data_IF_549927885051
#
_entry.id   IF_549927885051
#
_cell.length_a   1.000
_cell.length_b   1.000
_cell.length_c   1.000
_cell.angle_alpha   90.00
_cell.angle_beta   90.00
_cell.angle_gamma   90.00
#
_symmetry.space_group_name_H-M   'P 1'
#
loop_
_entity.id
_entity.type
_entity.pdbx_description
1 polymer ?
#
# COMPACT_ATOMS: atom_id res chain seq x y z
N UNK A 1 28.82 -64.87 9.52
CA UNK A 1 30.03 -63.80 9.06
C UNK A 1 29.38 -62.49 8.36
N UNK A 2 30.13 -61.59 8.70
CA UNK A 2 30.50 -60.31 8.45
C UNK A 2 29.89 -59.53 7.15
N UNK A 3 30.08 -58.30 7.12
CA UNK A 3 30.64 -57.34 6.65
C UNK A 3 30.90 -56.73 5.13
N UNK A 4 30.66 -55.62 4.77
CA UNK A 4 29.96 -54.66 5.37
C UNK A 4 29.32 -53.58 4.18
N UNK A 5 28.39 -52.86 4.20
CA UNK A 5 28.80 -51.08 3.91
C UNK A 5 29.37 -50.48 2.53
N UNK A 6 28.86 -49.85 2.02
CA UNK A 6 28.41 -48.42 1.91
C UNK A 6 26.88 -47.92 0.70
N UNK A 7 26.73 -46.85 0.59
CA UNK A 7 26.19 -45.90 1.39
C UNK A 7 25.87 -44.62 -0.07
N UNK A 8 24.79 -44.65 -0.12
CA UNK A 8 24.49 -43.05 -0.86
C UNK A 8 22.72 -42.40 -0.41
N UNK A 9 22.46 -42.07 0.57
CA UNK A 9 21.18 -41.55 0.84
C UNK A 9 21.59 -39.72 1.14
N UNK A 10 20.79 -38.47 0.69
CA UNK A 10 20.72 -37.57 0.92
C UNK A 10 19.34 -36.79 0.59
N UNK A 11 18.47 -36.64 1.36
CA UNK A 11 17.84 -35.94 2.41
C UNK A 11 18.36 -34.59 1.98
N UNK A 12 17.59 -33.78 1.89
CA UNK A 12 16.98 -32.54 2.51
C UNK A 12 15.75 -32.04 2.17
N UNK A 13 15.09 -32.33 3.10
CA UNK A 13 13.69 -32.05 3.55
C UNK A 13 13.76 -31.06 4.64
N UNK A 14 14.10 -29.42 4.68
CA UNK A 14 14.03 -28.77 5.80
C UNK A 14 12.71 -28.47 6.04
N UNK A 15 11.89 -28.84 6.60
CA UNK A 15 10.34 -28.80 7.19
C UNK A 15 10.40 -27.99 8.27
N UNK A 16 10.62 -26.87 8.96
CA UNK A 16 10.90 -26.45 10.06
C UNK A 16 9.58 -25.77 10.59
N UNK A 17 9.02 -27.40 11.31
CA UNK A 17 7.67 -26.87 12.16
C UNK A 17 8.28 -26.78 13.44
N UNK A 18 7.59 -25.23 13.82
CA UNK A 18 8.35 -24.36 14.82
C UNK A 18 6.55 -24.11 15.21
N UNK A 19 5.43 -25.44 15.76
CA UNK A 19 4.39 -25.13 16.40
C UNK A 19 4.48 -24.87 18.13
N UNK A 20 4.75 -23.47 17.74
CA UNK A 20 4.67 -22.81 19.96
C UNK A 20 3.41 -22.59 20.10
N UNK A 21 2.69 -23.74 20.76
CA UNK A 21 1.22 -23.43 21.51
C UNK A 21 1.72 -22.25 22.47
N UNK A 22 0.70 -21.48 22.59
CA UNK A 22 -0.22 -20.72 23.71
C UNK A 22 -1.45 -20.34 24.20
N UNK A 23 -1.37 -20.32 25.75
CA UNK A 23 -2.17 -20.88 26.21
C UNK A 23 -3.38 -19.94 26.09
N UNK A 24 -4.75 -20.63 26.08
CA UNK A 24 -5.66 -20.52 26.27
C UNK A 24 -6.36 -19.55 27.22
N UNK A 25 -5.75 -17.91 26.64
CA UNK A 25 -6.69 -16.95 27.85
C UNK A 25 -7.86 -16.81 27.37
N UNK A 26 -8.80 -16.66 28.62
CA UNK A 26 -10.11 -16.64 28.58
C UNK A 26 -10.65 -15.58 28.16
N UNK A 27 -11.80 -15.24 27.67
CA UNK A 27 -12.55 -14.26 27.08
C UNK A 27 -12.51 -13.15 28.41
N UNK A 28 -12.22 -11.79 28.20
CA UNK A 28 -12.24 -10.90 29.33
C UNK A 28 -14.11 -10.66 29.38
N UNK A 29 -14.78 -9.83 29.85
CA UNK A 29 -16.17 -9.40 30.17
C UNK A 29 -16.27 -8.25 29.51
N UNK A 30 -17.25 -8.38 28.42
CA UNK A 30 -17.61 -6.70 27.70
C UNK A 30 -17.43 -5.94 28.68
N UNK A 31 -16.81 -4.92 28.66
CA UNK A 31 -16.88 -3.11 29.43
C UNK A 31 -18.40 -2.84 29.27
N UNK A 32 -19.33 -2.00 30.42
CA UNK A 32 -20.45 -1.80 30.70
C UNK A 32 -20.53 0.04 29.52
N UNK A 33 -21.53 0.44 29.11
CA UNK A 33 -21.61 1.44 28.32
C UNK A 33 -21.20 2.57 29.32
N UNK A 34 -19.80 3.37 28.97
CA UNK A 34 -19.67 4.83 29.17
C UNK A 34 -20.49 5.74 28.64
N UNK A 35 -20.86 6.64 29.71
CA UNK A 35 -21.65 8.11 28.67
C UNK A 35 -21.20 8.18 27.84
N UNK A 36 -22.13 9.29 26.91
CA UNK A 36 -21.24 9.46 25.92
C UNK A 36 -20.75 10.99 25.83
N UNK A 37 -19.45 11.25 25.08
CA UNK A 37 -18.77 11.82 24.88
C UNK A 37 -19.28 13.35 24.62
N UNK A 38 -18.96 14.16 25.41
CA UNK A 38 -19.83 15.45 25.04
C UNK A 38 -18.72 16.02 23.88
N UNK A 39 -19.45 16.47 22.72
CA UNK A 39 -18.26 16.44 21.55
C UNK A 39 -18.44 18.59 21.53
N UNK A 40 -16.96 18.43 21.39
CA UNK A 40 -17.11 20.21 21.27
C UNK A 40 -17.39 20.47 20.02
N UNK A 41 -18.22 21.69 19.88
CA UNK A 41 -18.37 22.72 18.44
C UNK A 41 -16.84 22.42 18.09
N UNK A 42 -15.93 22.13 16.90
CA UNK A 42 -15.14 22.60 16.32
C UNK A 42 -15.75 24.17 15.40
N UNK A 43 -14.11 24.81 16.12
CA UNK A 43 -14.42 26.12 15.47
C UNK A 43 -14.21 25.61 13.55
N UNK A 44 -14.46 26.77 12.75
CA UNK A 44 -14.17 26.06 11.03
C UNK A 44 -12.85 26.61 11.38
N UNK A 45 -11.82 25.72 11.09
CA UNK A 45 -10.13 25.75 10.45
C UNK A 45 -10.31 25.05 9.11
N UNK A 46 -10.53 26.53 8.48
CA UNK A 46 -9.63 26.74 7.15
C UNK A 46 -8.24 25.65 7.04
N UNK A 47 -8.94 24.82 6.47
CA UNK A 47 -7.84 23.35 6.28
C UNK A 47 -6.49 24.58 5.61
N UNK A 48 -5.03 24.50 5.84
CA UNK A 48 -4.07 25.08 5.04
C UNK A 48 -4.08 24.29 3.62
N UNK A 49 -4.43 25.27 2.80
CA UNK A 49 -4.11 24.48 1.24
C UNK A 49 -2.41 25.05 1.34
N UNK A 50 -2.01 23.90 0.89
CA UNK A 50 -0.31 24.25 0.37
C UNK A 50 -0.25 24.10 -0.91
N UNK A 51 0.03 25.16 -2.48
CA UNK A 51 0.51 25.24 -3.55
C UNK A 51 1.79 24.03 -3.49
N UNK A 52 0.96 23.06 -4.37
CA UNK A 52 2.20 22.31 -4.85
C UNK A 52 3.13 22.37 -6.26
N UNK A 53 2.97 23.76 -7.07
CA UNK A 53 2.59 23.78 -7.87
C UNK A 53 1.70 23.38 -9.38
N UNK A 54 2.10 23.45 -10.56
CA UNK A 54 1.18 23.14 -11.67
C UNK A 54 1.38 21.99 -11.58
N UNK A 55 0.05 20.84 -11.75
CA UNK A 55 -0.11 19.47 -11.95
C UNK A 55 1.07 19.34 -13.72
N UNK A 56 1.41 18.13 -13.51
CA UNK A 56 2.63 17.57 -14.50
C UNK A 56 1.71 17.38 -15.88
N UNK A 57 2.22 17.43 -16.89
CA UNK A 57 1.60 16.91 -17.63
C UNK A 57 1.51 15.89 -18.16
N UNK A 58 0.52 15.22 -19.14
CA UNK A 58 0.26 13.46 -19.20
C UNK A 58 1.44 12.87 -19.85
N UNK A 59 2.32 13.52 -20.71
CA UNK A 59 3.55 13.20 -21.54
C UNK A 59 4.57 12.94 -20.14
N UNK A 60 4.57 13.40 -18.99
CA UNK A 60 5.24 13.31 -17.53
C UNK A 60 5.53 12.46 -16.93
N UNK A 61 4.02 12.00 -16.32
CA UNK A 61 3.61 10.51 -15.85
C UNK A 61 3.69 9.46 -16.55
N UNK A 62 3.20 9.50 -18.12
CA UNK A 62 3.89 8.22 -18.64
C UNK A 62 5.43 8.66 -18.78
N UNK A 63 6.03 9.26 -19.21
CA UNK A 63 7.35 8.88 -19.33
C UNK A 63 8.06 8.37 -18.15
N UNK A 64 7.18 8.63 -17.11
CA UNK A 64 7.91 8.32 -15.67
C UNK A 64 7.60 6.89 -15.34
N UNK A 65 6.37 6.59 -15.97
CA UNK A 65 5.59 5.24 -15.96
C UNK A 65 7.12 4.57 -16.95
N UNK A 66 6.59 4.60 -18.16
CA UNK A 66 7.80 4.13 -18.98
C UNK A 66 9.05 3.88 -19.01
N UNK A 67 9.49 4.81 -18.34
CA UNK A 67 11.07 5.51 -17.68
C UNK A 67 11.60 3.74 -16.37
N UNK A 68 10.94 4.24 -15.49
CA UNK A 68 10.91 3.94 -14.29
C UNK A 68 10.57 2.00 -14.15
N UNK A 69 9.69 2.14 -14.84
CA UNK A 69 8.85 0.61 -15.30
C UNK A 69 9.82 -0.01 -16.17
N UNK A 70 10.45 -0.12 -17.08
CA UNK A 70 11.22 -0.29 -17.61
C UNK A 70 13.13 -0.55 -16.52
N UNK A 71 13.21 0.60 -16.26
CA UNK A 71 14.32 0.13 -14.90
C UNK A 71 14.37 -0.62 -14.05
N UNK A 72 12.70 -1.09 -13.05
CA UNK A 72 12.86 -2.36 -12.48
C UNK A 72 12.53 -3.05 -13.15
N UNK A 73 11.97 -3.14 -13.96
CA UNK A 73 11.66 -4.88 -14.90
C UNK A 73 13.05 -5.33 -15.17
N UNK A 74 13.86 -4.21 -15.54
CA UNK A 74 15.83 -4.45 -16.16
C UNK A 74 16.14 -5.04 -14.91
N UNK A 75 15.60 -4.61 -13.55
CA UNK A 75 16.54 -4.89 -12.30
C UNK A 75 15.61 -6.20 -11.56
N UNK A 76 14.66 -6.68 -12.22
CA UNK A 76 14.20 -8.12 -11.37
C UNK A 76 14.27 -9.05 -12.50
N UNK A 77 15.01 -8.81 -13.87
CA UNK A 77 15.20 -9.82 -14.87
C UNK A 77 13.89 -10.26 -15.36
N UNK A 78 12.88 -9.43 -15.38
CA UNK A 78 11.44 -10.22 -15.89
C UNK A 78 11.28 -8.68 -17.22
N UNK A 79 9.67 -8.92 -17.30
CA UNK A 79 9.58 -7.97 -18.01
C UNK A 79 7.35 -7.64 -17.61
N UNK A 80 6.97 -7.67 -16.37
CA UNK A 80 5.38 -7.36 -16.49
C UNK A 80 4.96 -5.90 -16.11
N UNK A 81 6.03 -5.11 -16.02
CA UNK A 81 5.65 -3.54 -15.98
C UNK A 81 5.35 -3.20 -16.87
N UNK A 82 6.39 -3.00 -18.36
CA UNK A 82 6.25 -2.64 -19.42
C UNK A 82 6.30 -3.44 -20.49
N UNK A 83 6.56 -5.17 -20.06
CA UNK A 83 7.23 -5.65 -21.21
C UNK A 83 5.76 -6.32 -22.30
N UNK A 84 4.52 -5.76 -22.19
CA UNK A 84 3.72 -6.32 -23.05
C UNK A 84 2.82 -5.37 -22.63
N UNK A 85 1.83 -4.55 -23.38
CA UNK A 85 0.79 -4.19 -23.69
C UNK A 85 -0.86 -5.47 -23.34
N UNK A 86 -1.55 -4.63 -22.20
CA UNK A 86 -2.38 -5.67 -21.51
C UNK A 86 -3.73 -5.76 -22.39
N UNK A 87 -3.34 -7.65 -22.54
CA UNK A 87 -4.49 -8.14 -22.80
C UNK A 87 -6.09 -7.98 -22.28
N UNK A 88 -7.21 -7.53 -23.30
CA UNK A 88 -8.53 -7.03 -22.12
C UNK A 88 -9.07 -8.00 -21.86
N UNK A 89 -8.98 -8.73 -20.80
CA UNK A 89 -10.22 -9.98 -20.51
C UNK A 89 -10.65 -9.46 -19.43
N UNK A 90 -11.71 -9.59 -19.20
CA UNK A 90 -12.65 -8.66 -18.10
C UNK A 90 -12.13 -7.67 -17.96
N UNK A 91 -12.54 -6.71 -18.65
CA UNK A 91 -12.35 -5.54 -19.10
C UNK A 91 -13.76 -4.50 -17.90
N UNK A 92 -13.14 -4.11 -16.96
CA UNK A 92 -14.15 -3.86 -16.03
C UNK A 92 -14.33 -2.22 -15.94
N UNK A 93 -15.20 -1.69 -15.62
CA UNK A 93 -15.45 -0.21 -15.94
C UNK A 93 -14.25 0.62 -15.04
N UNK A 94 -13.94 -0.07 -14.19
CA UNK A 94 -12.37 0.74 -12.94
C UNK A 94 -11.05 0.96 -14.11
N UNK A 95 -11.03 0.21 -14.78
CA UNK A 95 -9.68 0.34 -16.16
C UNK A 95 -10.09 1.31 -17.13
N UNK A 96 -11.08 2.33 -16.70
CA UNK A 96 -11.57 3.37 -17.69
C UNK A 96 -11.61 4.71 -17.07
N UNK A 97 -11.48 4.78 -15.62
CA UNK A 97 -11.45 5.62 -14.60
C UNK A 97 -10.61 6.37 -14.58
N UNK A 98 -9.73 7.10 -15.49
CA UNK A 98 -8.89 8.21 -16.16
C UNK A 98 -9.48 9.64 -15.97
N UNK A 99 -8.83 10.88 -15.93
CA UNK A 99 -9.19 12.33 -15.68
C UNK A 99 -8.93 12.63 -17.13
N UNK A 100 -7.53 11.98 -17.80
CA UNK A 100 -6.90 12.45 -19.58
C UNK A 100 -7.28 11.59 -20.03
N UNK A 101 -7.34 11.53 -21.53
CA UNK A 101 -7.25 10.85 -22.63
C UNK A 101 -6.36 9.78 -23.13
N UNK A 102 -5.10 9.38 -22.23
CA UNK A 102 -4.28 8.69 -22.37
C UNK A 102 -4.20 6.97 -22.12
N UNK A 103 -3.39 6.64 -23.30
CA UNK A 103 -3.55 4.88 -23.38
C UNK A 103 -2.56 4.64 -22.38
N UNK A 104 -3.23 4.23 -21.35
CA UNK A 104 -2.99 4.11 -19.70
C UNK A 104 -2.27 2.05 -20.19
N UNK A 105 -1.70 1.89 -21.15
CA UNK A 105 -1.46 0.56 -21.86
C UNK A 105 -0.59 -0.51 -20.75
N UNK A 106 0.08 0.14 -19.28
CA UNK A 106 1.01 -0.83 -19.25
C UNK A 106 0.82 -0.79 -17.56
N UNK A 107 1.22 -1.91 -16.32
CA UNK A 107 1.03 -1.17 -15.07
C UNK A 107 2.07 -0.35 -14.53
N UNK A 108 2.96 0.09 -15.16
CA UNK A 108 3.82 1.25 -14.89
C UNK A 108 2.82 2.52 -15.11
N UNK A 109 2.14 2.68 -16.12
CA UNK A 109 1.43 4.06 -16.48
C UNK A 109 -0.13 3.84 -15.51
N UNK A 110 -0.62 2.70 -15.16
CA UNK A 110 -1.64 2.81 -13.61
C UNK A 110 -0.66 3.27 -12.44
N UNK A 111 0.33 2.68 -12.31
CA UNK A 111 1.18 3.19 -10.82
C UNK A 111 1.78 4.68 -11.04
N UNK A 112 2.29 4.96 -12.51
CA UNK A 112 2.17 6.47 -11.93
C UNK A 112 1.07 7.77 -12.06
N UNK A 113 0.00 7.10 -12.89
CA UNK A 113 -0.94 7.92 -12.90
C UNK A 113 -1.42 8.12 -11.56
N UNK A 114 -1.50 7.20 -10.71
CA UNK A 114 -2.04 6.98 -9.49
C UNK A 114 -0.93 7.93 -7.88
N UNK A 115 0.20 8.01 -8.75
CA UNK A 115 1.12 8.83 -8.06
C UNK A 115 0.99 10.43 -8.07
N UNK A 116 0.98 10.35 -9.34
CA UNK A 116 0.82 11.53 -9.46
C UNK A 116 -0.66 12.56 -8.76
N UNK A 117 -1.34 11.83 -8.87
CA UNK A 117 -2.95 11.90 -7.98
C UNK A 117 -2.68 12.19 -7.31
N UNK A 118 -2.00 11.26 -6.19
CA UNK A 118 -1.30 11.18 -4.60
C UNK A 118 -0.31 12.19 -4.46
N UNK A 119 0.36 12.68 -4.86
CA UNK A 119 1.31 13.53 -4.97
C UNK A 119 0.43 15.09 -4.45
N UNK A 120 -1.12 15.19 -5.37
CA UNK A 120 -1.65 16.61 -4.72
C UNK A 120 -2.76 15.50 -3.36
N UNK A 121 -3.30 16.48 -2.27
CA UNK A 121 -3.79 15.99 -1.16
C UNK A 121 -5.07 15.47 -1.59
N UNK A 122 -5.23 13.96 -0.93
CA UNK A 122 -6.41 13.18 -1.54
C UNK A 122 -7.12 12.49 -0.22
N UNK A 123 -8.68 12.53 -0.30
CA UNK A 123 -9.39 12.49 0.89
C UNK A 123 -8.86 10.87 1.46
N UNK A 124 -8.59 10.25 2.40
CA UNK A 124 -8.21 9.31 2.74
C UNK A 124 -9.32 8.41 3.04
N UNK A 125 -10.37 9.06 3.76
CA UNK A 125 -11.71 8.13 3.96
C UNK A 125 -11.09 6.88 5.07
N UNK A 126 -10.35 7.39 5.90
CA UNK A 126 -10.26 6.22 7.41
C UNK A 126 -11.04 6.40 7.93
N UNK A 127 -11.87 7.28 8.26
CA UNK A 127 -13.08 7.77 9.56
C UNK A 127 -13.46 5.91 9.96
N UNK A 128 -13.89 5.67 8.94
CA UNK A 128 -14.37 4.20 9.53
C UNK A 128 -14.08 3.53 9.91
N UNK A 129 -12.73 3.28 10.17
CA UNK A 129 -11.34 2.69 11.40
C UNK A 129 -10.87 3.57 12.10
N UNK A 130 -11.37 5.04 12.18
CA UNK A 130 -10.77 6.00 13.42
C UNK A 130 -10.81 5.55 14.65
N UNK A 131 -11.61 4.60 15.25
CA UNK A 131 -11.61 4.38 16.34
C UNK A 131 -10.48 3.30 16.61
N UNK A 132 -10.60 2.26 16.16
CA UNK A 132 -9.20 1.76 16.12
C UNK A 132 -7.89 2.89 16.67
N UNK A 133 -7.74 3.49 15.38
CA UNK A 133 -6.49 4.43 15.51
C UNK A 133 -6.41 5.53 16.19
N UNK A 134 -7.66 5.81 16.80
CA UNK A 134 -7.72 7.13 17.40
C UNK A 134 -7.63 8.63 16.86
N UNK A 135 -8.23 8.04 15.59
CA UNK A 135 -8.55 9.49 14.77
C UNK A 135 -9.79 9.90 14.64
N UNK A 136 -10.71 10.56 14.59
CA UNK A 136 -11.92 10.99 13.88
C UNK A 136 -12.79 10.05 13.37
N UNK A 137 -13.56 9.86 13.60
CA UNK A 137 -15.27 9.50 12.38
C UNK A 137 -15.00 9.80 11.55
N UNK A 138 -15.17 11.33 11.64
CA UNK A 138 -15.61 12.30 10.26
C UNK A 138 -14.33 12.52 9.80
N UNK A 139 -14.24 12.37 8.45
CA UNK A 139 -12.98 12.82 7.50
C UNK A 139 -12.66 13.97 7.13
N UNK A 140 -14.09 14.70 7.22
CA UNK A 140 -13.76 16.32 6.91
C UNK A 140 -12.94 16.81 7.85
N UNK A 141 -12.92 16.38 9.24
CA UNK A 141 -12.24 16.87 10.65
C UNK A 141 -10.34 16.55 10.55
N UNK A 142 -10.13 15.45 9.06
CA UNK A 142 -8.60 15.78 9.17
C UNK A 142 -7.76 16.50 8.40
N UNK A 143 -6.78 17.05 9.26
CA UNK A 143 -5.25 17.80 8.52
C UNK A 143 -5.60 16.95 6.99
N UNK A 144 -5.12 17.51 5.66
CA UNK A 144 -5.22 17.11 4.96
C UNK A 144 -3.63 16.13 4.45
N UNK A 145 -3.44 15.15 3.59
CA UNK A 145 -2.45 14.24 3.30
C UNK A 145 -1.77 14.11 2.33
N UNK A 146 -0.71 13.75 1.54
CA UNK A 146 -0.48 13.35 0.17
C UNK A 146 1.08 12.78 0.36
N UNK A 147 1.54 12.50 -0.72
CA UNK A 147 2.93 11.93 -0.81
C UNK A 147 3.81 13.09 -0.91
N UNK A 148 3.43 14.31 -0.92
CA UNK A 148 4.83 15.78 -0.65
C UNK A 148 4.03 16.11 0.59
N UNK A 149 3.28 16.18 1.59
CA UNK A 149 3.24 17.73 1.99
C UNK A 149 3.62 16.96 3.17
N UNK A 150 4.00 16.42 4.08
CA UNK A 150 4.44 15.65 5.27
C UNK A 150 5.80 15.85 4.83
N UNK A 151 7.14 15.45 5.27
CA UNK A 151 8.53 14.95 5.48
C UNK A 151 8.29 13.54 6.12
N UNK A 152 8.69 12.50 5.36
CA UNK A 152 9.12 11.22 5.37
C UNK A 152 10.15 11.44 7.29
N UNK A 153 9.84 10.55 7.80
CA UNK A 153 10.23 10.14 9.06
C UNK A 153 11.61 9.23 8.87
N UNK A 154 12.92 9.76 9.22
CA UNK A 154 14.47 8.78 9.30
C UNK A 154 13.90 8.00 10.58
N UNK A 155 14.68 6.27 10.29
CA UNK A 155 14.28 5.55 10.95
C UNK A 155 15.83 4.62 11.80
N UNK A 156 15.40 4.18 12.76
CA UNK A 156 16.63 3.84 13.36
C UNK A 156 16.64 2.34 13.77
N UNK A 157 16.82 1.69 14.46
CA UNK A 157 16.38 0.05 14.69
C UNK A 157 15.80 0.13 16.11
N UNK A 158 15.73 1.22 16.78
CA UNK A 158 14.85 1.68 17.66
C UNK A 158 13.57 2.50 17.93
N UNK A 159 13.47 3.41 16.44
CA UNK A 159 12.44 3.24 16.29
C UNK A 159 11.89 2.18 15.32
N UNK A 160 11.76 1.26 14.53
CA UNK A 160 11.47 0.52 14.01
C UNK A 160 10.78 -0.55 14.79
N UNK A 161 11.62 -0.95 16.08
CA UNK A 161 11.01 -2.11 17.15
C UNK A 161 9.71 -1.44 17.86
N UNK A 162 9.47 0.00 17.62
CA UNK A 162 8.28 0.96 18.18
C UNK A 162 7.17 0.13 17.09
N UNK A 163 7.52 0.25 15.54
CA UNK A 163 6.38 0.03 14.72
C UNK A 163 6.28 -1.09 13.52
N UNK A 164 7.18 -1.75 14.22
CA UNK A 164 6.90 -2.85 13.10
C UNK A 164 7.27 -4.09 13.84
N UNK A 165 7.47 -5.49 13.55
CA UNK A 165 7.37 -6.60 14.15
C UNK A 165 8.79 -7.57 14.10
N UNK A 166 9.63 -6.75 13.15
CA UNK A 166 10.66 -7.20 12.31
C UNK A 166 11.49 -6.42 11.88
N UNK A 167 12.01 -5.65 12.93
CA UNK A 167 13.61 -4.80 12.47
C UNK A 167 14.51 -5.06 11.68
N UNK A 168 15.07 -4.91 10.37
CA UNK A 168 15.99 -5.10 9.88
C UNK A 168 17.25 -4.93 10.17
N UNK A 169 18.01 -5.29 9.60
CA UNK A 169 19.46 -4.88 9.68
C UNK A 169 20.16 -3.27 8.91
N UNK A 170 20.90 -2.88 10.21
CA UNK A 170 21.66 -1.30 9.66
C UNK A 170 21.81 -1.15 8.19
N UNK A 171 22.59 -1.88 7.69
CA UNK A 171 22.58 -1.87 5.89
C UNK A 171 21.20 -1.48 4.92
N UNK A 172 20.00 -2.15 5.56
CA UNK A 172 18.33 -1.49 5.25
C UNK A 172 18.08 -0.72 5.82
N UNK A 173 18.31 -0.48 6.71
CA UNK A 173 17.82 1.22 7.96
C UNK A 173 18.47 2.16 7.15
N UNK A 174 19.56 1.93 6.66
CA UNK A 174 20.87 2.86 5.40
C UNK A 174 19.56 3.12 4.72
N UNK A 175 19.10 2.62 3.21
CA UNK A 175 18.81 2.31 2.25
C UNK A 175 17.19 2.99 2.39
N UNK A 176 16.37 2.51 4.07
CA UNK A 176 15.01 2.87 4.32
C UNK A 176 15.56 4.91 4.27
N UNK A 177 16.42 5.11 5.47
CA UNK A 177 16.89 6.63 5.45
C UNK A 177 17.63 7.46 4.40
N UNK A 178 18.13 6.74 3.29
CA UNK A 178 18.26 7.16 1.70
C UNK A 178 17.10 7.69 1.17
N UNK A 179 16.20 6.73 0.61
CA UNK A 179 15.02 6.91 0.32
C UNK A 179 14.29 8.33 0.84
N UNK A 180 14.14 8.11 2.43
CA UNK A 180 13.38 9.05 3.20
C UNK A 180 13.78 10.86 2.98
N UNK A 181 15.27 10.38 3.19
CA UNK A 181 16.36 11.91 2.70
C UNK A 181 15.66 12.36 0.90
N UNK A 182 15.98 11.08 -0.14
CA UNK A 182 15.70 11.65 -1.17
C UNK A 182 14.30 12.50 -1.66
N UNK A 183 13.44 11.50 -0.76
CA UNK A 183 11.79 12.34 -0.57
C UNK A 183 11.88 13.69 0.23
N UNK A 184 12.78 13.66 0.92
CA UNK A 184 12.34 14.91 1.78
C UNK A 184 13.17 16.28 1.39
N UNK A 185 14.32 15.94 0.15
CA UNK A 185 14.79 16.82 -0.28
C UNK A 185 14.04 17.31 -1.68
N UNK A 186 13.43 16.62 -2.61
CA UNK A 186 12.46 16.72 -3.44
C UNK A 186 11.47 17.16 -2.94
N UNK A 187 11.03 16.83 -1.87
CA UNK A 187 9.67 17.21 -1.20
C UNK A 187 9.78 19.42 -1.18
N UNK A 188 11.07 19.32 -0.76
CA UNK A 188 11.28 20.71 -0.59
C UNK A 188 11.59 21.59 -1.31
N UNK A 189 12.27 21.10 -2.34
CA UNK A 189 12.70 21.59 -3.83
C UNK A 189 11.23 22.01 -4.63
N UNK A 190 10.09 20.98 -4.22
CA UNK A 190 9.19 21.52 -5.06
C UNK A 190 7.74 22.77 -4.55
N UNK A 191 8.24 22.68 -2.76
CA UNK A 191 7.82 23.34 -1.63
C UNK A 191 8.28 24.82 -2.62
N UNK A 192 9.32 25.08 -2.85
CA UNK A 192 10.27 26.33 -3.71
C UNK A 192 9.91 26.57 -4.94
N UNK A 193 9.21 25.76 -5.72
CA UNK A 193 8.83 25.99 -6.88
C UNK A 193 9.17 24.85 -8.00
N UNK A 194 10.09 24.02 -7.52
CA UNK A 194 11.26 23.26 -8.65
C UNK A 194 10.05 22.29 -9.14
N UNK A 195 10.04 22.47 -10.58
CA UNK A 195 9.38 21.17 -11.51
C UNK A 195 10.16 20.13 -11.85
N UNK A 196 11.06 20.14 -11.88
CA UNK A 196 12.38 19.18 -12.11
C UNK A 196 11.82 18.18 -11.05
N UNK A 197 12.31 18.48 -9.92
CA UNK A 197 12.29 18.40 -8.44
C UNK A 197 10.68 17.28 -8.00
N UNK A 198 9.57 17.89 -8.44
CA UNK A 198 8.47 17.68 -8.83
C UNK A 198 8.23 15.89 -10.05
N UNK A 199 9.09 16.04 -11.08
CA UNK A 199 9.11 14.57 -11.76
C UNK A 199 9.93 13.81 -11.00
N UNK A 200 11.00 13.96 -10.64
CA UNK A 200 11.88 13.19 -10.02
C UNK A 200 11.43 12.74 -8.62
N UNK A 201 10.64 13.87 -8.14
CA UNK A 201 9.59 12.92 -6.61
C UNK A 201 8.86 11.88 -7.20
N UNK A 202 7.63 12.43 -8.21
CA UNK A 202 6.98 11.10 -9.13
C UNK A 202 7.53 10.12 -9.52
N UNK A 203 8.75 9.77 -10.24
CA UNK A 203 9.62 8.77 -10.21
C UNK A 203 10.43 8.42 -9.51
N UNK A 204 10.39 8.83 -8.17
CA UNK A 204 10.58 8.00 -6.88
C UNK A 204 10.00 7.56 -6.83
N UNK A 205 8.33 7.52 -6.23
CA UNK A 205 7.65 7.12 -5.15
C UNK A 205 6.94 5.96 -6.19
N UNK A 206 6.49 6.65 -8.33
CA UNK A 206 6.63 5.73 -9.18
C UNK A 206 7.37 4.00 -8.84
N UNK A 207 9.07 4.31 -8.44
CA UNK A 207 9.76 3.17 -8.33
C UNK A 207 9.30 2.16 -7.20
N UNK A 208 9.25 3.15 -6.26
CA UNK A 208 8.90 2.36 -5.20
C UNK A 208 7.96 1.58 -5.06
N UNK A 209 6.52 1.90 -5.77
CA UNK A 209 5.64 1.15 -6.22
C UNK A 209 5.45 -0.02 -6.60
N UNK A 210 6.58 0.36 -8.28
CA UNK A 210 7.20 -0.96 -9.22
C UNK A 210 7.34 -2.01 -8.66
N UNK A 211 8.78 -1.96 -7.70
CA UNK A 211 9.47 -2.56 -6.96
C UNK A 211 8.40 -3.48 -5.72
N UNK A 212 7.58 -2.70 -5.43
CA UNK A 212 6.54 -3.13 -4.16
C UNK A 212 5.20 -4.14 -4.87
N UNK A 213 5.03 -3.92 -6.10
CA UNK A 213 4.10 -5.05 -6.98
C UNK A 213 5.25 -6.35 -7.39
N UNK A 214 6.42 -5.83 -7.84
CA UNK A 214 7.33 -7.26 -7.63
C UNK A 214 7.39 -8.24 -6.25
N UNK A 215 7.88 -6.97 -5.76
CA UNK A 215 7.63 -7.48 -4.22
C UNK A 215 6.81 -8.56 -3.49
N UNK A 216 5.10 -8.11 -3.70
CA UNK A 216 4.31 -8.79 -3.18
C UNK A 216 3.73 -9.27 -4.79
N UNK A 217 3.85 -9.44 -5.19
CA UNK A 217 3.05 -10.10 -6.55
C UNK A 217 3.82 -10.70 -8.12
N UNK A 218 4.03 -9.91 -8.98
CA UNK A 218 4.42 -9.73 -10.42
C UNK A 218 5.36 -10.80 -10.61
N UNK A 219 6.29 -11.14 -9.67
CA UNK A 219 7.23 -12.22 -10.08
C UNK A 219 6.22 -13.69 -9.20
N UNK A 220 5.14 -13.66 -9.42
CA UNK A 220 4.46 -15.05 -9.25
C UNK A 220 3.20 -15.47 -9.85
N UNK A 221 2.39 -14.35 -10.56
CA UNK A 221 1.14 -14.16 -10.86
C UNK A 221 1.02 -15.02 -11.73
N UNK A 222 1.68 -16.06 -12.81
CA UNK A 222 1.32 -16.24 -13.39
C UNK A 222 1.70 -18.12 -13.40
N UNK A 223 2.25 -18.34 -12.34
CA UNK A 223 2.00 -19.23 -11.36
C UNK A 223 0.98 -20.30 -11.76
N UNK A 224 1.36 -21.44 -11.81
CA UNK A 224 -0.41 -22.79 -12.28
C UNK A 224 -0.58 -22.92 -10.70
N UNK A 225 -0.28 -21.97 -9.15
CA UNK A 225 -0.99 -21.95 -8.11
C UNK A 225 -1.55 -20.77 -8.30
N UNK A 226 -1.39 -19.37 -8.68
CA UNK A 226 -2.46 -18.25 -8.73
C UNK A 226 -3.46 -18.50 -9.84
N UNK A 227 -3.14 -19.06 -11.24
CA UNK A 227 -4.38 -20.06 -11.75
C UNK A 227 -5.47 -20.92 -11.70
N UNK A 228 -4.94 -21.71 -10.12
CA UNK A 228 -5.98 -22.49 -9.60
C UNK A 228 -6.62 -21.99 -8.42
N UNK A 229 -6.22 -20.97 -8.23
CA UNK A 229 -6.89 -20.08 -7.07
C UNK A 229 -7.89 -18.89 -7.73
N UNK A 230 -7.28 -18.54 -8.77
CA UNK A 230 -8.18 -18.09 -9.73
C UNK A 230 -9.46 -18.73 -10.05
N UNK A 231 -9.29 -19.73 -10.68
CA UNK A 231 -10.27 -20.99 -11.12
C UNK A 231 -11.42 -21.09 -9.80
N UNK A 232 -10.97 -21.48 -9.06
CA UNK A 232 -11.56 -21.59 -7.59
C UNK A 232 -12.86 -20.67 -7.28
N UNK A 233 -11.67 -19.32 -7.19
CA UNK A 233 -12.57 -18.45 -6.49
C UNK A 233 -13.32 -17.22 -7.86
N UNK A 234 -13.12 -17.33 -8.87
CA UNK A 234 -13.20 -16.26 -9.64
C UNK A 234 -15.11 -16.25 -10.17
N UNK A 235 -15.65 -15.62 -10.44
CA UNK A 235 -16.85 -15.55 -10.64
C UNK A 235 -17.10 -15.97 -11.97
N UNK A 236 -18.76 -16.52 -12.56
CA UNK A 236 -18.84 -17.55 -13.90
C UNK A 236 -18.61 -16.18 -14.98
N UNK A 237 -17.36 -16.71 -15.91
CA UNK A 237 -16.94 -16.09 -17.07
C UNK A 237 -15.68 -15.25 -16.44
N UNK A 238 -15.56 -15.34 -15.57
CA UNK A 238 -13.89 -14.85 -15.28
C UNK A 238 -12.95 -15.76 -15.60
N UNK A 239 -11.94 -14.79 -16.48
CA UNK A 239 -10.79 -15.52 -16.60
C UNK A 239 -9.07 -14.72 -16.23
N UNK A 240 -8.62 -15.09 -15.40
CA UNK A 240 -7.37 -14.85 -15.17
C UNK A 240 -6.24 -14.18 -15.78
N UNK A 241 -6.51 -12.57 -16.12
CA UNK A 241 -5.25 -12.18 -16.60
C UNK A 241 -4.07 -12.11 -16.57
N UNK A 242 -2.67 -11.98 -17.53
CA UNK A 242 -1.39 -12.19 -17.33
C UNK A 242 -1.45 -11.34 -15.65
N UNK A 243 0.41 -11.41 -15.48
CA UNK A 243 0.31 -10.70 -14.29
C UNK A 243 -0.02 -10.41 -12.35
N UNK A 244 -1.70 -10.81 -13.33
CA UNK A 244 -2.57 -10.75 -11.97
C UNK A 244 -2.45 -11.64 -10.74
N UNK A 245 -1.91 -11.73 -10.15
CA UNK A 245 -2.01 -12.74 -8.95
C UNK A 245 -2.70 -12.78 -8.09
N UNK A 246 -3.41 -14.59 -7.72
CA UNK A 246 -4.64 -14.63 -7.15
C UNK A 246 -3.80 -15.51 -5.62
N UNK A 247 -3.79 -15.53 -5.11
CA UNK A 247 -3.44 -16.20 -3.69
C UNK A 247 -4.23 -16.34 -2.59
N UNK A 248 -4.50 -17.28 -1.75
CA UNK A 248 -5.03 -17.42 -1.01
C UNK A 248 -4.23 -17.85 0.76
N UNK A 249 -3.57 -16.94 1.51
CA UNK A 249 -2.61 -16.90 2.44
C UNK A 249 -3.77 -17.75 3.46
N UNK A 250 -2.76 -19.17 4.23
CA UNK A 250 -3.37 -20.21 4.98
C UNK A 250 -2.78 -19.75 6.22
N UNK A 251 -1.92 -18.39 6.77
CA UNK A 251 -1.86 -18.09 7.93
C UNK A 251 -3.35 -17.07 8.13
N UNK A 252 -3.89 -17.09 7.43
CA UNK A 252 -5.25 -15.79 7.73
C UNK A 252 -6.91 -16.86 7.35
N UNK A 253 -7.78 -16.41 8.12
CA UNK A 253 -8.98 -16.36 7.95
C UNK A 253 -9.84 -16.66 7.08
N UNK A 254 -11.19 -17.57 6.66
CA UNK A 254 -11.60 -17.66 5.70
C UNK A 254 -12.40 -16.12 4.90
N UNK A 255 -12.39 -15.42 5.84
CA UNK A 255 -12.86 -13.98 5.25
C UNK A 255 -11.82 -13.14 4.97
N UNK A 256 -10.46 -13.15 5.13
CA UNK A 256 -9.31 -12.58 4.55
C UNK A 256 -8.08 -12.85 3.73
N UNK A 257 -8.06 -14.49 3.50
CA UNK A 257 -7.49 -15.44 2.98
C UNK A 257 -6.89 -14.82 1.76
N UNK A 258 -8.35 -14.67 0.70
CA UNK A 258 -7.94 -14.47 -0.85
C UNK A 258 -7.23 -12.91 -1.02
N UNK A 259 -6.24 -12.74 -1.63
CA UNK A 259 -5.32 -11.81 -1.98
C UNK A 259 -5.42 -11.81 -3.54
N UNK A 260 -5.47 -10.23 -4.25
CA UNK A 260 -5.60 -10.43 -5.48
C UNK A 260 -4.71 -9.12 -6.12
N UNK A 261 -4.04 -9.42 -7.33
CA UNK A 261 -3.34 -8.44 -8.01
C UNK A 261 -2.29 -8.06 -7.30
N UNK A 262 -1.67 -6.41 -8.26
CA UNK A 262 -0.75 -5.67 -8.11
C UNK A 262 0.21 -5.31 -6.57
N UNK A 263 -0.93 -5.54 -5.97
CA UNK A 263 -1.06 -5.28 -4.30
C UNK A 263 -1.93 -6.04 -3.36
N UNK A 264 -2.03 -7.41 -4.09
CA UNK A 264 -2.15 -8.48 -3.04
C UNK A 264 -3.79 -7.95 -1.81
N UNK A 265 -4.70 -7.21 -2.58
CA UNK A 265 -5.87 -6.97 -1.76
C UNK A 265 -7.04 -7.83 -1.86
N UNK A 266 -7.43 -7.54 -0.35
CA UNK A 266 -8.23 -8.89 -0.17
C UNK A 266 -10.10 -8.32 -0.74
N UNK A 267 -11.06 -9.12 -1.61
CA UNK A 267 -12.09 -9.19 -1.97
C UNK A 267 -13.32 -9.41 -0.85
N UNK A 268 -13.41 -7.97 -0.06
CA UNK A 268 -13.86 -8.16 1.11
C UNK A 268 -14.73 -6.40 1.73
N UNK A 269 -15.79 -6.03 0.98
CA UNK A 269 -16.26 -4.55 1.33
C UNK A 269 -16.51 -4.34 2.70
N UNK A 270 -16.35 -5.52 4.12
CA UNK A 270 -16.72 -5.45 5.34
C UNK A 270 -14.90 -4.63 6.14
N UNK A 271 -13.62 -5.20 5.36
CA UNK A 271 -12.69 -5.10 5.68
C UNK A 271 -11.58 -4.02 5.14
N UNK A 272 -10.40 -4.04 5.39
CA UNK A 272 -9.79 -3.16 4.69
C UNK A 272 -9.54 -2.35 3.83
N UNK A 273 -10.20 -3.04 2.37
CA UNK A 273 -10.53 -2.39 1.43
C UNK A 273 -11.22 -1.36 1.27
N UNK A 274 -12.47 -0.86 2.04
CA UNK A 274 -13.78 -0.17 1.79
C UNK A 274 -12.94 1.28 2.41
N UNK A 275 -11.87 1.51 3.17
CA UNK A 275 -11.25 3.09 3.10
C UNK A 275 -11.28 3.63 1.17
N UNK A 276 -10.29 2.39 0.98
CA UNK A 276 -9.62 2.62 -0.30
C UNK A 276 -11.53 2.73 -1.62
N UNK A 277 -12.44 1.94 -1.71
CA UNK A 277 -13.53 1.84 -2.53
C UNK A 277 -14.28 3.51 -2.03
N UNK A 278 -14.25 3.75 -0.54
CA UNK A 278 -14.92 5.28 -0.54
C UNK A 278 -14.32 6.17 -0.88
N UNK A 279 -12.40 6.35 -0.66
CA UNK A 279 -11.40 7.62 -1.71
C UNK A 279 -12.04 7.34 -3.28
N UNK A 280 -11.93 6.04 -3.79
CA UNK A 280 -11.81 5.68 -5.31
C UNK A 280 -13.30 6.36 -5.97
N UNK A 281 -14.48 6.19 -5.01
CA UNK A 281 -15.81 7.04 -5.31
C UNK A 281 -15.73 8.64 -5.03
N UNK A 282 -14.74 9.03 -4.22
CA UNK A 282 -14.59 10.41 -4.04
C UNK A 282 -13.84 10.96 -5.04
N UNK A 283 -13.14 10.45 -5.39
CA UNK A 283 -12.32 10.98 -6.64
C UNK A 283 -12.91 10.89 -8.09
N UNK A 284 -13.52 9.63 -7.93
CA UNK A 284 -14.18 9.73 -9.25
C UNK A 284 -15.70 10.16 -9.01
N UNK A 285 -16.21 10.71 -8.42
CA UNK A 285 -17.84 11.26 -7.52
C UNK A 285 -18.72 11.86 -9.02
N UNK A 286 -17.80 12.40 -9.92
CA UNK A 286 -18.43 12.79 -11.40
C UNK A 286 -18.75 11.82 -12.84
N UNK A 287 -18.09 10.55 -12.20
CA UNK A 287 -18.18 9.40 -13.05
C UNK A 287 -18.82 8.02 -12.80
N UNK A 288 -20.27 8.34 -12.69
CA UNK A 288 -21.37 7.28 -12.25
C UNK A 288 -20.87 5.61 -12.60
N UNK A 289 -20.33 5.75 -13.98
CA UNK A 289 -19.51 4.43 -14.23
C UNK A 289 -18.90 3.92 -13.35
N UNK A 290 -17.76 4.62 -12.47
CA UNK A 290 -16.73 4.20 -12.05
C UNK A 290 -17.20 3.99 -10.94
N UNK A 291 -18.08 4.03 -10.34
CA UNK A 291 -18.45 3.74 -8.69
C UNK A 291 -18.64 2.97 -8.39
N UNK A 292 -17.16 2.01 -7.27
CA UNK A 292 -17.80 0.57 -6.79
C UNK A 292 -18.65 1.01 -5.22
N UNK A 293 -19.74 -0.49 -5.07
CA UNK A 293 -20.76 -0.23 -4.43
C UNK A 293 -19.80 -0.45 -3.30
N UNK A 294 -20.01 0.31 -2.05
CA UNK A 294 -19.83 -0.41 -0.55
C UNK A 294 -20.35 -0.98 -0.16
N UNK A 295 -21.04 -2.21 -0.90
CA UNK A 295 -21.44 -3.00 -0.24
C UNK A 295 -21.34 -3.60 -1.25
N UNK A 296 -20.55 -4.34 -1.94
CA UNK A 296 -20.02 -4.72 -3.32
C UNK A 296 -19.55 -6.39 -2.40
N UNK A 297 -20.15 -7.22 -3.89
CA UNK A 297 -19.88 -8.93 -3.28
C UNK A 297 -18.73 -8.72 -3.50
N UNK A 298 -17.85 -9.89 -3.23
CA UNK A 298 -16.37 -10.48 -3.11
C UNK A 298 -16.59 -10.81 -5.09
N UNK A 299 -17.60 -11.52 -5.78
CA UNK A 299 -17.11 -11.50 -7.16
C UNK A 299 -17.32 -10.44 -7.79
N UNK A 300 -17.80 -9.13 -7.53
CA UNK A 300 -17.97 -7.63 -7.73
C UNK A 300 -16.67 -7.26 -7.57
N UNK A 301 -15.75 -7.80 -6.06
CA UNK A 301 -14.46 -6.90 -6.19
C UNK A 301 -13.32 -7.60 -6.75
N UNK A 302 -13.85 -8.81 -7.20
CA UNK A 302 -12.83 -9.53 -7.97
C UNK A 302 -12.31 -8.84 -8.95
N UNK A 303 -13.70 -8.82 -10.02
CA UNK A 303 -13.43 -8.01 -11.22
C UNK A 303 -12.73 -6.57 -10.89
N UNK A 304 -12.91 -5.80 -10.19
CA UNK A 304 -12.80 -4.45 -10.13
C UNK A 304 -11.08 -5.13 -9.80
N UNK A 305 -10.31 -5.63 -8.50
CA UNK A 305 -9.07 -6.16 -8.01
C UNK A 305 -8.16 -6.40 -8.94
N UNK A 306 -9.19 -7.91 -9.97
CA UNK A 306 -8.72 -8.87 -10.40
C UNK A 306 -8.55 -8.07 -12.29
N UNK A 307 -8.88 -6.77 -12.34
CA UNK A 307 -8.89 -6.47 -14.34
C UNK A 307 -7.63 -6.56 -14.59
N UNK A 308 -7.54 -6.32 -15.99
CA UNK A 308 -6.85 -6.46 -16.79
C UNK A 308 -5.83 -5.42 -16.99
N UNK A 309 -6.07 -4.46 -16.32
CA UNK A 309 -5.12 -3.06 -16.56
C UNK A 309 -4.74 -2.98 -14.72
N UNK A 310 -5.58 -3.50 -13.09
CA UNK A 310 -5.51 -3.38 -12.61
C UNK A 310 -5.70 -2.37 -11.93
N UNK A 311 -6.19 -1.30 -12.62
CA UNK A 311 -6.30 0.45 -12.32
C UNK A 311 -6.86 0.68 -10.65
N UNK A 312 -7.60 0.23 -10.55
CA UNK A 312 -8.58 0.37 -9.33
C UNK A 312 -7.65 -0.54 -8.06
N UNK A 313 -6.52 -1.56 -8.49
CA UNK A 313 -5.15 -2.31 -7.89
C UNK A 313 -4.57 -0.75 -6.99
N UNK A 314 -3.62 -0.35 -8.55
CA UNK A 314 -2.60 0.56 -8.86
C UNK A 314 -3.47 1.43 -7.22
N UNK A 315 -4.50 2.37 -7.52
CA UNK A 315 -4.84 3.54 -6.95
C UNK A 315 -5.23 2.44 -5.51
N UNK A 316 -5.59 1.57 -4.99
CA UNK A 316 -5.62 1.15 -3.52
C UNK A 316 -4.33 0.90 -3.20
N UNK A 317 -3.37 0.32 -3.45
CA UNK A 317 -1.86 0.44 -2.97
C UNK A 317 -1.42 1.64 -2.63
N UNK A 318 -1.42 1.91 -4.09
CA UNK A 318 -0.91 4.03 -3.69
C UNK A 318 -1.46 4.57 -2.54
N UNK A 319 -2.96 4.69 -2.48
CA UNK A 319 -4.01 5.41 -1.57
C UNK A 319 -4.26 5.06 0.16
N UNK A 320 -3.51 3.32 0.41
CA UNK A 320 -3.37 2.82 0.92
C UNK A 320 -1.96 3.50 1.76
N UNK A 321 -0.72 3.77 1.58
CA UNK A 321 0.26 4.79 1.93
C UNK A 321 -0.42 6.11 2.21
N UNK A 322 -0.94 6.93 1.34
CA UNK A 322 -2.14 7.68 2.16
C UNK A 322 -2.32 8.14 3.30
N UNK A 323 -3.43 6.94 3.51
CA UNK A 323 -3.93 6.44 4.47
C UNK A 323 -3.32 6.71 5.48
N UNK A 324 -2.27 5.46 5.46
CA UNK A 324 -1.23 4.90 6.59
C UNK A 324 -0.64 6.46 6.65
N UNK A 325 -0.33 7.98 6.26
CA UNK A 325 0.03 9.19 6.35
C UNK A 325 -0.99 9.93 6.90
N UNK A 326 -2.43 9.88 6.48
CA UNK A 326 -3.50 10.27 7.44
C UNK A 326 -3.53 10.05 8.88
N UNK A 327 -3.56 8.70 9.29
CA UNK A 327 -3.79 7.70 10.16
C UNK A 327 -2.65 8.74 11.32
N UNK A 328 -1.05 8.83 10.74
CA UNK A 328 -0.03 8.68 12.09
C UNK A 328 -0.35 10.66 12.07
N UNK A 329 -1.02 11.75 11.26
CA UNK A 329 -0.67 13.04 11.16
C UNK A 329 -2.27 13.24 12.13
N UNK A 330 -2.95 12.46 11.87
CA UNK A 330 -4.69 12.80 12.63
C UNK A 330 -4.68 11.90 14.03
N UNK A 331 -4.15 11.10 14.50
CA UNK A 331 -4.10 10.23 15.34
C UNK A 331 -4.01 11.00 16.76
N UNK A 332 -4.64 10.84 17.87
CA UNK A 332 -4.39 10.94 19.13
C UNK A 332 -3.32 10.36 19.94
N UNK A 333 -3.27 8.88 19.50
CA UNK A 333 -2.61 7.94 20.12
C UNK A 333 -1.10 7.41 19.87
N UNK A 334 -0.14 7.87 20.96
CA UNK A 334 1.51 7.80 20.44
C UNK A 334 2.02 6.19 19.61
N UNK A 335 0.69 5.34 19.99
CA UNK A 335 1.32 4.17 19.14
C UNK A 335 0.88 4.14 17.59
N UNK A 336 -0.10 5.25 17.46
CA UNK A 336 -0.40 4.83 15.48
C UNK A 336 0.51 6.32 15.35
N UNK A 337 1.63 6.36 15.59
CA UNK A 337 2.58 7.25 14.66
C UNK A 337 3.90 7.10 14.81
N UNK A 338 4.65 7.56 14.23
CA UNK A 338 6.28 7.43 13.94
C UNK A 338 6.82 7.81 15.22
N UNK A 339 7.70 7.64 16.57
CA UNK A 339 8.20 7.61 17.73
C UNK A 339 8.37 9.47 17.65
N UNK A 340 9.30 9.59 16.97
CA UNK A 340 9.83 10.79 16.60
C UNK A 340 8.54 11.97 16.59
N UNK A 341 7.53 11.67 16.77
CA UNK A 341 6.08 12.42 16.76
C UNK A 341 5.85 13.10 18.21
N UNK A 342 6.57 12.28 18.82
CA UNK A 342 6.69 12.57 20.48
C UNK A 342 7.18 13.03 21.24
N UNK A 343 7.23 14.46 21.52
CA UNK A 343 8.02 15.13 22.47
C UNK A 343 7.18 15.56 23.71
N UNK A 344 7.93 14.89 24.79
CA UNK A 344 7.73 15.20 26.48
C UNK A 344 6.08 14.62 26.49
N UNK A 345 6.19 13.26 26.01
CA UNK A 345 5.37 12.03 26.40
C UNK A 345 3.91 13.20 25.79
N UNK A 346 4.22 13.74 24.68
CA UNK A 346 2.87 14.82 23.77
C UNK A 346 2.97 14.44 22.39
N UNK A 347 1.95 14.78 21.62
CA UNK A 347 2.13 14.38 20.23
C UNK A 347 2.56 15.69 19.50
N UNK A 348 3.08 16.01 18.45
CA UNK A 348 3.25 17.29 17.67
C UNK A 348 1.86 17.95 17.05
N UNK A 349 2.01 18.89 17.02
CA UNK A 349 1.14 19.66 16.30
C UNK A 349 0.70 18.85 14.87
N UNK A 350 -0.28 18.90 14.28
CA UNK A 350 -0.69 17.87 12.72
C UNK A 350 0.60 18.52 11.77
N UNK A 351 0.72 19.40 11.55
CA UNK A 351 1.71 19.93 10.88
C UNK A 351 3.12 19.98 10.84
N UNK A 352 2.96 19.78 12.39
CA UNK A 352 5.05 19.52 12.15
C UNK A 352 5.27 17.69 12.46
N UNK A 353 3.95 16.74 12.02
CA UNK A 353 4.56 15.55 12.26
C UNK A 353 5.55 15.20 10.98
N UNK A 354 6.24 14.13 11.12
CA UNK A 354 6.57 13.23 9.65
C UNK A 354 5.86 12.44 9.64
N UNK A 355 5.41 11.57 8.59
CA UNK A 355 5.17 10.42 8.20
C UNK A 355 6.21 8.84 8.03
N UNK A 356 5.32 8.01 8.31
CA UNK A 356 6.80 6.44 7.76
C UNK A 356 5.47 5.53 6.91
N UNK A 357 6.35 4.95 6.02
CA UNK A 357 5.10 4.15 5.37
C UNK A 357 5.02 2.75 6.52
N UNK A 358 5.27 2.97 7.56
CA UNK A 358 5.22 1.81 9.15
C UNK A 358 4.47 2.70 10.00
N UNK A 359 3.60 2.27 10.66
CA UNK A 359 3.76 1.90 11.88
C UNK A 359 2.58 0.92 12.77
N UNK A 360 2.80 0.92 14.24
CA UNK A 360 1.99 -0.23 14.86
C UNK A 360 0.33 -0.50 14.78
N UNK A 361 -0.28 -1.24 13.24
CA UNK A 361 -1.54 -0.87 12.73
C UNK A 361 -2.30 -1.95 13.56
N UNK A 362 -1.46 -3.41 13.52
CA UNK A 362 -2.20 -4.27 14.32
C UNK A 362 -3.21 -4.87 12.92
N UNK A 363 -3.96 -6.08 13.36
CA UNK A 363 -5.00 -6.56 12.69
C UNK A 363 -5.55 -6.31 11.76
N UNK A 364 -6.20 -5.12 11.85
CA UNK A 364 -7.18 -4.28 11.03
C UNK A 364 -6.53 -3.47 10.16
N UNK A 365 -5.36 -3.20 9.86
CA UNK A 365 -4.69 -2.69 8.44
C UNK A 365 -3.75 -3.34 8.20
N UNK A 366 -3.52 -4.80 8.16
CA UNK A 366 -2.27 -5.54 7.69
C UNK A 366 -1.66 -5.23 6.82
N UNK A 367 -2.41 -5.32 5.66
CA UNK A 367 -2.26 -5.22 4.27
C UNK A 367 -1.15 -4.28 3.69
N UNK A 368 -1.62 -3.02 4.20
CA UNK A 368 -1.06 -1.62 3.62
C UNK A 368 -1.05 -1.00 4.56
N UNK A 369 -0.67 -0.85 5.84
CA UNK A 369 0.67 0.00 6.37
C UNK A 369 1.78 -0.75 6.13
N UNK A 370 2.85 -0.24 5.44
CA UNK A 370 3.54 -1.13 4.28
C UNK A 370 4.54 -1.91 4.95
N UNK A 371 4.92 -1.94 6.31
CA UNK A 371 6.10 -2.48 7.12
C UNK A 371 5.65 -3.31 8.09
N UNK A 372 4.54 -3.14 8.84
CA UNK A 372 4.31 -3.73 10.09
C UNK A 372 4.76 -5.13 10.56
N UNK A 373 4.05 -6.05 9.27
CA UNK A 373 4.07 -7.20 8.74
C UNK A 373 5.19 -7.85 8.43
N UNK A 374 6.08 -6.85 7.30
CA UNK A 374 7.25 -7.26 6.61
C UNK A 374 7.80 -7.75 7.22
N UNK A 375 8.37 -9.07 6.90
CA UNK A 375 9.69 -9.73 7.19
C UNK A 375 10.87 -8.81 6.72
N UNK A 376 12.08 -8.37 8.00
CA UNK A 376 12.97 -7.90 7.54
C UNK A 376 13.84 -8.14 5.84
N UNK A 377 13.51 -9.32 5.30
CA UNK A 377 13.89 -9.70 3.88
C UNK A 377 13.06 -9.04 2.81
N UNK A 378 11.97 -9.05 3.28
CA UNK A 378 10.62 -8.10 2.71
C UNK A 378 11.53 -6.45 2.24
N UNK A 379 11.30 -5.87 3.52
CA UNK A 379 11.86 -4.38 3.56
C UNK A 379 13.28 -4.45 2.86
N UNK A 380 14.08 -5.93 2.61
CA UNK A 380 15.66 -5.50 2.58
C UNK A 380 14.93 -5.75 0.60
N UNK A 381 14.35 -6.55 0.12
CA UNK A 381 14.00 -6.63 -1.16
C UNK A 381 13.52 -5.68 -1.95
N UNK A 382 12.59 -4.87 -1.39
CA UNK A 382 12.20 -3.65 -2.12
C UNK A 382 12.96 -2.47 -2.06
N UNK A 383 13.71 -2.07 -0.70
CA UNK A 383 14.85 -0.96 -0.80
C UNK A 383 16.01 -1.19 -1.59
N UNK A 384 16.14 -2.81 -1.62
CA UNK A 384 17.30 -3.07 -2.61
C UNK A 384 16.77 -2.81 -4.52
N UNK A 385 15.64 -3.16 -4.85
CA UNK A 385 15.05 -2.61 -6.16
C UNK A 385 14.90 -1.32 -6.19
N UNK A 386 14.97 -0.29 -5.23
CA UNK A 386 14.55 1.04 -5.45
C UNK A 386 15.61 1.96 -5.40
N UNK A 387 16.92 1.15 -5.24
CA UNK A 387 18.22 1.47 -5.56
C UNK A 387 18.64 0.88 -6.52
N UNK A 388 18.60 -0.20 -6.97
CA UNK A 388 19.53 -0.66 -8.20
C UNK A 388 18.74 -0.18 -9.60
N UNK A 389 17.55 0.34 -9.35
CA UNK A 389 16.43 0.71 -10.32
C UNK A 389 16.36 2.31 -10.71
N UNK A 390 17.76 2.41 -10.05
CA UNK A 390 18.17 4.47 -10.24
C UNK A 390 18.69 4.68 -11.56
#
# INVERSE_FOLDING_TARGET
MKTKIILATLLCTLVSTHAQAMGSKKPSPTPAPNPAPVTPTPAPSTKPTLDFGPELSEDAYLNAGAEVGAQVDDSQNDNELVGSSRQVINNDQVDQCFNDEAPHEYFADQISYYVQEMINDVPAKVGYIGSYYGTSSDDSAYFPTSLIRHPLCNVTSSTLSATINKVPGQATIDKLNRFANTVNTLRQEVLNGDQSAKKELLSTWTRMFSCLAYAESLSTADTTTSKNVAAKVGPSGYRKPAGVKFYEDPAQDATSRLNIGMFQFTPNSAGNIQPCIRAWNSLNQNKASCQISQKATQADLIKALGSSYQSFNAFCGIHKLVQTFAIQVNTTKSSATHPSNVVNGKLKGFEQRCVSPHFQAGKAYNHFGPFQNSTGSNLDKLFTCIESSR
#
